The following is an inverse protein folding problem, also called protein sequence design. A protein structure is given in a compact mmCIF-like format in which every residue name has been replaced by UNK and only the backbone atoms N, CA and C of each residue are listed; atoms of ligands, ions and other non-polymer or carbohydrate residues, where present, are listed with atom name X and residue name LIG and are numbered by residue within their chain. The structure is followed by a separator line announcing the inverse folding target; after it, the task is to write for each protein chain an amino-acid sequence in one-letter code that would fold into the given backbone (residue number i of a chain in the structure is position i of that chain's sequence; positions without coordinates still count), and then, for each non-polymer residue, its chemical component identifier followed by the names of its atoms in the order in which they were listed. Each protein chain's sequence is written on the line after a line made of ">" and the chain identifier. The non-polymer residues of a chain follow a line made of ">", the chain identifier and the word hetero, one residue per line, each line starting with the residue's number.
data_IF_334706287421
#
_entry.id   IF_334706287421
#
_cell.length_a   1.000
_cell.length_b   1.000
_cell.length_c   1.000
_cell.angle_alpha   90.00
_cell.angle_beta   90.00
_cell.angle_gamma   90.00
#
_symmetry.space_group_name_H-M   'P 1'
#
loop_
_entity.id
_entity.type
_entity.pdbx_description
1 polymer ?
#
# COMPACT_ATOMS: atom_id res chain seq x y z
N UNK A 1 25.79 -23.94 -25.64
CA UNK A 1 24.15 -23.27 -25.13
C UNK A 1 23.77 -24.19 -23.77
N UNK A 2 24.80 -22.87 -23.30
CA UNK A 2 24.24 -23.48 -20.96
C UNK A 2 23.87 -21.88 -20.95
N UNK A 3 22.98 -21.65 -21.18
CA UNK A 3 21.97 -20.54 -20.78
C UNK A 3 20.93 -20.47 -19.92
N UNK A 4 20.67 -20.74 -18.83
CA UNK A 4 19.94 -21.25 -17.67
C UNK A 4 20.86 -22.33 -16.45
N UNK A 5 21.84 -21.06 -15.56
CA UNK A 5 22.35 -21.93 -14.24
C UNK A 5 20.75 -21.88 -13.59
N UNK A 6 20.76 -23.32 -12.81
CA UNK A 6 19.28 -23.86 -12.04
C UNK A 6 19.18 -23.16 -10.45
N UNK A 7 19.21 -21.54 -10.60
CA UNK A 7 18.14 -20.87 -10.16
C UNK A 7 17.24 -20.00 -10.49
N UNK A 8 16.04 -21.16 -10.36
CA UNK A 8 14.19 -20.78 -10.77
C UNK A 8 13.64 -21.24 -9.13
N UNK A 9 12.39 -20.78 -9.57
CA UNK A 9 11.63 -20.90 -8.74
C UNK A 9 10.81 -22.40 -9.17
N UNK A 10 10.76 -23.56 -7.75
CA UNK A 10 10.29 -24.37 -8.30
C UNK A 10 9.17 -24.66 -6.86
N UNK A 11 7.94 -25.12 -7.41
CA UNK A 11 7.14 -25.29 -6.60
C UNK A 11 6.73 -26.63 -6.28
N UNK A 12 6.61 -26.85 -4.75
CA UNK A 12 6.62 -27.92 -3.97
C UNK A 12 5.38 -28.99 -4.90
N UNK A 13 4.75 -28.76 -5.42
CA UNK A 13 3.37 -29.64 -5.70
C UNK A 13 2.31 -29.57 -4.39
N UNK A 14 2.37 -29.05 -3.20
CA UNK A 14 1.68 -28.65 -2.30
C UNK A 14 1.15 -27.84 -2.34
N UNK A 15 -0.38 -27.80 -1.92
CA UNK A 15 -0.97 -26.34 -1.71
C UNK A 15 -1.66 -26.57 -0.31
N UNK A 16 -1.43 -25.98 0.68
CA UNK A 16 -1.85 -25.61 2.03
C UNK A 16 -3.10 -25.09 2.00
N UNK A 17 -4.18 -24.77 3.11
CA UNK A 17 -5.12 -23.67 3.70
C UNK A 17 -4.02 -23.43 5.30
N UNK A 18 -4.25 -22.19 5.03
CA UNK A 18 -3.82 -21.17 6.28
C UNK A 18 -3.90 -20.19 6.26
N UNK A 19 -4.20 -19.36 7.57
CA UNK A 19 -4.08 -17.91 7.21
C UNK A 19 -2.74 -17.63 7.36
N UNK A 20 -3.13 -16.11 6.07
CA UNK A 20 -1.93 -15.52 5.65
C UNK A 20 -1.90 -13.86 6.02
N UNK A 21 -0.75 -13.20 6.55
CA UNK A 21 -1.27 -11.91 7.01
C UNK A 21 0.04 -10.87 6.23
N UNK A 22 -0.57 -9.69 6.17
CA UNK A 22 0.61 -8.43 5.61
C UNK A 22 0.50 -7.37 6.50
N UNK A 23 1.63 -7.36 6.88
CA UNK A 23 1.92 -5.90 8.06
C UNK A 23 2.52 -4.79 7.30
N UNK A 24 2.12 -3.81 7.01
CA UNK A 24 2.76 -2.46 6.32
C UNK A 24 2.68 -1.33 6.91
N UNK A 25 4.35 -0.41 7.41
CA UNK A 25 3.97 1.11 8.02
C UNK A 25 3.30 1.77 7.22
N UNK A 26 2.10 2.29 7.97
CA UNK A 26 1.40 3.60 7.26
C UNK A 26 2.12 4.98 7.38
N UNK A 27 2.28 5.84 6.03
CA UNK A 27 3.08 6.75 5.47
C UNK A 27 4.69 6.29 5.49
N UNK A 28 5.00 5.02 5.31
CA UNK A 28 6.54 5.15 5.38
C UNK A 28 7.09 5.78 4.40
N UNK A 29 6.69 6.38 3.36
CA UNK A 29 7.67 6.85 2.38
C UNK A 29 7.69 8.16 3.13
N UNK A 30 6.75 8.96 3.44
CA UNK A 30 7.07 9.87 3.91
C UNK A 30 7.66 9.99 5.28
N UNK A 31 7.81 9.15 6.37
CA UNK A 31 8.50 9.14 7.44
C UNK A 31 9.84 8.88 6.61
N UNK A 32 10.44 8.73 5.86
CA UNK A 32 11.89 7.90 5.15
C UNK A 32 12.45 9.12 5.05
N UNK A 33 11.70 10.25 4.57
CA UNK A 33 11.78 11.41 3.49
C UNK A 33 12.09 12.51 4.77
N UNK A 34 11.09 11.83 5.53
CA UNK A 34 11.59 13.25 7.15
C UNK A 34 12.99 12.58 7.88
N UNK A 35 13.51 11.45 7.51
CA UNK A 35 14.66 11.00 8.41
C UNK A 35 16.00 11.73 7.59
N UNK A 36 16.68 12.13 8.70
CA UNK A 36 18.23 12.42 8.04
C UNK A 36 19.21 10.74 7.63
N UNK A 37 19.72 10.73 6.83
CA UNK A 37 21.18 9.83 6.89
C UNK A 37 20.35 8.26 6.56
N UNK A 38 21.11 8.09 5.92
CA UNK A 38 20.96 6.29 5.87
C UNK A 38 21.25 5.27 7.08
N UNK A 39 21.63 5.92 8.12
CA UNK A 39 21.68 4.62 9.31
C UNK A 39 20.64 5.02 10.07
N UNK A 40 19.92 6.13 10.06
CA UNK A 40 18.03 6.43 10.88
C UNK A 40 17.58 5.30 9.64
N UNK A 41 17.50 5.30 9.16
CA UNK A 41 16.71 4.86 8.45
C UNK A 41 16.94 3.35 8.13
N UNK A 42 18.06 2.64 8.03
CA UNK A 42 18.12 1.02 8.50
C UNK A 42 18.13 1.16 9.87
N UNK A 43 17.85 1.95 10.94
CA UNK A 43 17.68 1.51 12.15
C UNK A 43 16.06 1.60 11.82
N UNK A 44 15.73 2.22 11.79
CA UNK A 44 14.34 2.32 11.45
C UNK A 44 13.46 0.82 10.86
N UNK A 45 13.95 0.58 10.13
CA UNK A 45 13.59 -0.61 9.31
C UNK A 45 13.87 -1.69 10.47
N UNK A 46 15.00 -2.07 11.19
CA UNK A 46 15.80 -2.85 11.82
C UNK A 46 14.62 -3.01 12.58
N UNK A 47 14.85 -1.95 13.52
CA UNK A 47 13.74 -2.25 14.58
C UNK A 47 12.19 -2.79 14.13
N UNK A 48 11.54 -2.36 13.17
CA UNK A 48 10.73 -3.07 12.56
C UNK A 48 10.51 -4.14 12.35
N UNK A 49 11.40 -4.51 11.23
CA UNK A 49 11.35 -6.24 10.99
C UNK A 49 11.72 -7.02 11.74
N UNK A 50 12.87 -6.55 12.82
CA UNK A 50 12.95 -7.10 14.16
C UNK A 50 11.85 -7.41 15.28
N UNK A 51 11.49 -6.26 15.47
CA UNK A 51 10.38 -5.87 16.48
C UNK A 51 9.17 -7.18 15.89
N UNK A 52 8.52 -7.26 14.46
CA UNK A 52 6.96 -8.17 13.94
C UNK A 52 7.70 -9.42 13.74
N UNK A 53 8.96 -9.96 13.47
CA UNK A 53 9.35 -10.81 12.96
C UNK A 53 9.52 -11.87 14.24
N UNK A 54 10.39 -11.43 14.96
CA UNK A 54 10.13 -11.65 17.10
C UNK A 54 8.61 -12.34 17.23
N UNK A 55 7.64 -11.28 17.48
CA UNK A 55 6.25 -11.21 17.73
C UNK A 55 5.83 -12.65 17.28
N UNK A 56 5.78 -12.62 15.62
CA UNK A 56 5.07 -13.60 14.73
C UNK A 56 5.76 -14.94 14.86
N UNK A 57 7.15 -15.08 15.09
CA UNK A 57 7.91 -15.93 15.55
C UNK A 57 7.65 -17.02 16.59
N UNK A 58 7.11 -16.15 17.78
CA UNK A 58 7.10 -16.29 19.34
C UNK A 58 5.32 -16.77 19.40
N UNK A 59 4.74 -16.57 18.22
CA UNK A 59 3.63 -17.36 18.18
C UNK A 59 2.78 -18.57 18.55
N UNK A 60 2.42 -19.22 19.17
CA UNK A 60 2.07 -20.58 19.57
C UNK A 60 1.42 -21.16 17.79
N UNK A 61 0.54 -20.22 17.34
CA UNK A 61 0.35 -20.22 15.88
C UNK A 61 1.26 -20.79 15.11
N UNK A 62 2.75 -21.01 15.54
CA UNK A 62 3.76 -21.16 14.76
C UNK A 62 4.31 -20.79 13.88
N UNK A 63 3.60 -19.24 14.06
CA UNK A 63 4.12 -18.03 12.88
C UNK A 63 5.33 -17.76 12.34
N UNK A 64 5.32 -17.55 10.80
CA UNK A 64 6.85 -17.61 10.37
C UNK A 64 6.53 -16.29 9.23
N UNK A 65 7.68 -15.68 9.36
CA UNK A 65 7.60 -14.39 8.61
C UNK A 65 8.32 -15.24 7.34
N UNK A 66 7.99 -14.44 5.81
CA UNK A 66 8.02 -15.20 4.76
C UNK A 66 9.54 -14.22 4.14
N UNK A 67 8.75 -12.92 4.07
CA UNK A 67 9.79 -11.91 3.25
C UNK A 67 9.29 -10.77 3.73
N UNK A 68 10.60 -9.83 3.68
CA UNK A 68 10.14 -8.44 3.73
C UNK A 68 10.10 -7.50 2.12
N UNK A 69 9.16 -6.95 1.71
CA UNK A 69 8.74 -6.36 0.77
C UNK A 69 8.78 -5.07 1.29
N UNK A 70 10.10 -4.16 1.68
CA UNK A 70 10.05 -2.62 1.73
C UNK A 70 9.66 -2.83 3.46
N UNK A 71 8.74 -1.88 3.66
CA UNK A 71 7.87 -1.34 4.49
C UNK A 71 6.78 -2.46 4.55
N UNK A 72 6.96 -3.84 3.98
CA UNK A 72 5.61 -4.79 4.56
C UNK A 72 6.33 -5.92 4.41
N UNK A 73 6.05 -6.72 5.58
CA UNK A 73 5.64 -8.08 5.81
C UNK A 73 4.72 -8.92 5.62
N UNK A 74 5.39 -9.85 4.95
CA UNK A 74 4.02 -10.88 4.42
C UNK A 74 4.96 -12.35 5.71
N UNK A 75 3.86 -12.59 6.28
CA UNK A 75 3.52 -13.76 7.77
C UNK A 75 2.27 -14.73 7.23
N UNK A 76 2.80 -16.04 7.40
CA UNK A 76 1.67 -16.85 7.85
C UNK A 76 1.39 -17.60 8.98
N UNK A 77 0.43 -18.65 9.66
CA UNK A 77 0.24 -19.16 10.73
C UNK A 77 0.39 -21.19 10.17
N UNK A 78 1.21 -21.30 10.09
CA UNK A 78 1.07 -23.43 9.29
C UNK A 78 -0.16 -24.18 10.27
N UNK A 79 0.08 -23.99 11.57
CA UNK A 79 -0.94 -24.71 12.10
C UNK A 79 -2.57 -24.15 12.30
N UNK A 80 -2.88 -23.52 11.63
CA UNK A 80 -4.20 -23.15 10.95
C UNK A 80 -4.38 -23.64 10.03
N UNK A 81 -3.71 -24.75 9.22
CA UNK A 81 -4.16 -25.82 7.65
C UNK A 81 -4.91 -26.73 8.68
N UNK A 82 -4.71 -27.16 10.00
CA UNK A 82 -5.86 -27.65 10.53
C UNK A 82 -7.38 -26.98 10.98
N UNK A 83 -7.81 -27.29 9.95
CA UNK A 83 -9.26 -26.15 10.74
C UNK A 83 -10.04 -26.55 11.61
N UNK A 84 -10.06 -27.65 12.35
CA UNK A 84 -10.19 -27.87 13.50
C UNK A 84 -9.77 -27.61 14.56
N UNK A 85 -8.27 -27.17 14.28
CA UNK A 85 -7.51 -26.39 15.38
C UNK A 85 -7.79 -24.93 16.09
N UNK A 86 -8.69 -24.87 16.33
CA UNK A 86 -9.20 -23.61 16.82
C UNK A 86 -8.54 -22.36 17.29
N UNK A 87 -7.70 -23.60 18.31
CA UNK A 87 -6.69 -22.95 19.75
C UNK A 87 -5.69 -22.03 18.57
N UNK A 88 -5.06 -22.37 17.03
CA UNK A 88 -4.20 -21.97 16.47
C UNK A 88 -4.78 -20.71 16.10
N UNK A 89 -6.13 -20.80 15.05
CA UNK A 89 -6.73 -19.45 14.80
C UNK A 89 -6.97 -18.60 15.77
N UNK A 90 -6.99 -18.73 17.06
CA UNK A 90 -7.27 -17.85 17.98
C UNK A 90 -6.06 -17.23 18.30
N UNK A 91 -4.99 -18.47 18.28
CA UNK A 91 -3.18 -17.38 18.72
C UNK A 91 -3.42 -16.81 17.65
N UNK A 92 -3.30 -16.90 16.24
CA UNK A 92 -3.13 -16.45 15.27
C UNK A 92 -3.54 -14.94 15.62
N UNK A 93 -4.65 -14.90 15.51
CA UNK A 93 -5.21 -13.14 15.50
C UNK A 93 -4.89 -12.46 16.61
N UNK A 94 -4.52 -13.06 17.99
CA UNK A 94 -4.26 -12.72 19.35
C UNK A 94 -3.02 -11.85 18.71
N UNK A 95 -1.68 -13.43 17.69
CA UNK A 95 -0.47 -12.63 17.86
C UNK A 95 -0.55 -11.22 16.60
N UNK A 96 -1.30 -11.14 15.83
CA UNK A 96 -1.61 -9.92 15.37
C UNK A 96 -2.27 -8.64 16.36
N UNK A 97 -2.96 -8.95 16.96
CA UNK A 97 -3.58 -8.07 18.44
C UNK A 97 -1.92 -7.52 19.44
N UNK A 98 -1.65 -8.44 19.56
CA UNK A 98 -0.14 -8.45 20.32
C UNK A 98 0.68 -7.06 19.71
N UNK A 99 0.75 -7.57 18.15
CA UNK A 99 1.75 -6.79 17.59
C UNK A 99 1.27 -5.30 17.20
N UNK A 100 -0.39 -5.14 18.07
CA UNK A 100 -0.55 -3.61 17.66
C UNK A 100 -1.05 -2.86 18.85
N UNK A 101 -0.60 -3.86 20.07
CA UNK A 101 -0.34 -3.63 21.41
C UNK A 101 0.64 -3.18 21.61
N UNK A 102 2.12 -3.95 21.09
CA UNK A 102 3.34 -3.51 21.17
C UNK A 102 3.77 -2.49 21.19
N UNK A 103 2.98 -2.01 19.79
CA UNK A 103 3.46 -0.75 19.13
C UNK A 103 4.06 0.74 20.36
N UNK A 104 3.33 0.92 21.38
CA UNK A 104 3.12 1.60 22.30
C UNK A 104 4.78 1.77 22.81
N UNK A 105 5.13 0.27 22.53
CA UNK A 105 7.02 -0.07 22.90
C UNK A 105 7.78 0.61 22.12
N UNK A 106 7.23 -0.15 21.11
CA UNK A 106 8.50 0.33 19.82
C UNK A 106 8.48 1.69 19.47
N UNK A 107 7.33 2.56 19.65
CA UNK A 107 7.02 3.87 19.53
C UNK A 107 7.54 4.68 20.50
N UNK A 108 7.80 4.31 21.36
CA UNK A 108 8.54 4.69 22.49
C UNK A 108 10.16 4.98 22.48
N UNK A 109 11.02 3.37 21.93
CA UNK A 109 12.35 3.25 21.01
C UNK A 109 12.02 4.21 20.43
N UNK A 110 11.64 4.42 19.68
CA UNK A 110 12.18 5.07 18.04
C UNK A 110 12.05 6.71 18.97
N UNK A 111 11.42 6.95 19.64
CA UNK A 111 11.43 8.52 20.03
C UNK A 111 12.37 8.67 20.74
N UNK A 112 13.13 7.86 21.73
CA UNK A 112 14.32 7.80 22.40
C UNK A 112 15.35 8.05 21.20
N UNK A 113 15.23 7.93 20.01
CA UNK A 113 15.82 7.98 18.99
C UNK A 113 15.71 9.17 17.96
N UNK A 114 14.75 9.78 17.95
CA UNK A 114 14.38 10.95 17.41
C UNK A 114 13.79 10.38 15.97
N UNK A 115 13.41 9.10 15.84
CA UNK A 115 13.07 8.41 14.78
C UNK A 115 11.01 8.40 14.43
N UNK A 116 10.33 9.09 13.49
CA UNK A 116 9.00 8.99 13.29
C UNK A 116 8.32 7.51 13.80
N UNK A 117 7.38 7.66 14.48
CA UNK A 117 6.55 6.17 15.08
C UNK A 117 5.99 5.65 14.14
N UNK A 118 6.16 4.45 14.25
CA UNK A 118 5.16 3.28 13.58
C UNK A 118 3.92 3.52 13.78
N UNK A 119 2.51 3.29 12.41
CA UNK A 119 1.74 2.79 12.15
C UNK A 119 1.52 1.77 11.70
N UNK A 120 0.47 1.13 11.88
CA UNK A 120 0.70 -0.42 10.87
C UNK A 120 -0.98 -0.38 10.12
N UNK A 121 -0.86 -0.95 8.91
CA UNK A 121 -1.89 -1.71 8.35
C UNK A 121 -1.53 -3.36 8.57
N UNK A 122 -2.85 -3.73 9.37
CA UNK A 122 -2.62 -5.07 9.11
C UNK A 122 -3.92 -5.83 8.60
N UNK A 123 -3.66 -6.97 7.77
CA UNK A 123 -4.20 -7.65 6.89
C UNK A 123 -4.25 -9.07 7.18
N UNK A 124 -5.41 -10.02 7.83
CA UNK A 124 -4.95 -11.25 7.97
C UNK A 124 -6.30 -12.10 7.40
N UNK A 125 -6.23 -13.33 5.78
CA UNK A 125 -7.38 -13.85 5.66
C UNK A 125 -7.05 -15.16 5.62
N UNK A 126 -7.98 -16.33 5.49
CA UNK A 126 -7.57 -17.66 5.35
C UNK A 126 -7.56 -18.27 3.61
N UNK A 127 -6.90 -19.01 3.42
CA UNK A 127 -7.12 -19.66 2.20
C UNK A 127 -6.02 -20.63 1.75
N UNK A 128 -5.92 -21.03 0.29
CA UNK A 128 -5.26 -21.70 -0.68
C UNK A 128 -3.65 -21.15 -0.70
N UNK A 129 -2.96 -21.41 -0.09
CA UNK A 129 -1.48 -21.13 -0.22
C UNK A 129 -0.21 -22.31 -1.29
N UNK A 130 0.00 -21.77 -2.19
CA UNK A 130 1.14 -22.73 -2.95
C UNK A 130 2.53 -22.65 -2.22
N UNK A 131 3.04 -23.58 -1.94
CA UNK A 131 4.73 -23.21 -1.37
C UNK A 131 5.69 -23.02 -2.51
N UNK A 132 6.46 -22.23 -3.10
CA UNK A 132 7.48 -22.27 -3.45
C UNK A 132 8.93 -23.03 -2.93
N UNK A 133 9.94 -23.10 -3.18
CA UNK A 133 10.96 -22.88 -2.97
C UNK A 133 11.86 -22.24 -4.16
N UNK A 134 12.51 -21.20 -3.63
CA UNK A 134 12.95 -20.42 -4.43
C UNK A 134 15.12 -20.13 -4.41
N UNK A 135 15.41 -19.64 -5.61
CA UNK A 135 17.42 -20.14 -5.21
C UNK A 135 17.62 -20.96 -5.46
N UNK A 136 18.78 -21.55 -4.13
CA UNK A 136 18.88 -22.72 -3.96
C UNK A 136 18.13 -23.77 -3.35
N UNK A 137 17.11 -23.72 -3.14
CA UNK A 137 15.60 -24.08 -2.61
C UNK A 137 16.00 -23.92 -1.12
N UNK A 138 16.51 -23.03 -0.47
CA UNK A 138 16.75 -22.75 0.81
C UNK A 138 15.75 -22.07 1.04
N UNK A 139 14.97 -21.31 0.51
CA UNK A 139 13.90 -20.47 0.84
C UNK A 139 12.81 -20.66 -0.25
N UNK A 140 11.95 -20.28 1.16
CA UNK A 140 10.28 -20.56 0.99
C UNK A 140 9.73 -19.45 0.23
N UNK A 141 8.69 -19.25 -0.20
CA UNK A 141 7.88 -18.41 -0.58
C UNK A 141 6.55 -18.53 -0.85
N UNK A 142 5.51 -18.04 -0.91
CA UNK A 142 4.04 -18.14 -0.81
C UNK A 142 3.44 -17.98 -2.07
N UNK A 143 2.78 -18.42 -2.60
CA UNK A 143 2.18 -17.89 -3.89
C UNK A 143 0.66 -18.17 -3.65
N UNK A 144 -0.51 -17.76 -4.36
CA UNK A 144 -2.12 -17.73 -4.51
C UNK A 144 -3.01 -16.80 -4.47
N UNK A 145 -4.29 -17.04 -4.88
CA UNK A 145 -5.15 -16.05 -4.67
C UNK A 145 -5.50 -15.28 -3.34
N UNK A 146 -4.93 -16.25 -2.23
CA UNK A 146 -5.20 -15.92 -1.37
C UNK A 146 -4.34 -14.62 -0.55
N UNK A 147 -3.06 -14.71 -1.43
CA UNK A 147 -1.56 -13.87 -0.51
C UNK A 147 -2.29 -12.46 -1.79
N UNK A 148 -2.79 -12.86 -2.93
CA UNK A 148 -2.96 -11.56 -3.92
C UNK A 148 -4.24 -10.41 -3.52
N UNK A 149 -4.92 -11.67 -3.23
CA UNK A 149 -6.18 -11.08 -2.25
C UNK A 149 -5.96 -9.87 -1.26
N UNK A 150 -5.25 -10.49 -0.14
CA UNK A 150 -4.49 -10.23 1.27
C UNK A 150 -3.94 -8.87 1.21
N UNK A 151 -2.94 -8.81 0.35
CA UNK A 151 -2.04 -7.77 -0.02
C UNK A 151 -2.85 -6.28 -0.58
N UNK A 152 -3.84 -6.88 -1.40
CA UNK A 152 -4.21 -5.56 -2.13
C UNK A 152 -5.31 -5.23 -1.44
N UNK A 153 -6.43 -6.04 0.04
CA UNK A 153 -6.95 -5.34 1.14
C UNK A 153 -5.98 -4.45 1.60
N UNK A 154 -5.00 -5.05 1.94
CA UNK A 154 -3.73 -4.05 3.19
C UNK A 154 -3.37 -2.56 2.36
N UNK A 155 -3.16 -3.30 1.26
CA UNK A 155 -2.89 -1.39 0.61
C UNK A 155 -4.12 -0.61 0.27
N UNK A 156 -5.10 -1.01 -0.14
CA UNK A 156 -6.03 -0.24 -0.55
C UNK A 156 -7.28 0.23 0.73
N UNK A 157 -7.59 -0.92 1.94
CA UNK A 157 -8.74 -0.62 2.41
C UNK A 157 -8.28 -0.72 4.10
N UNK A 158 -7.42 -1.04 4.20
CA UNK A 158 -6.77 -1.28 5.49
C UNK A 158 -6.52 0.03 6.39
N UNK A 159 -7.39 0.41 7.58
CA UNK A 159 -7.28 1.08 8.70
C UNK A 159 -6.03 1.38 9.17
N UNK A 160 -4.91 2.36 9.40
CA UNK A 160 -4.31 2.35 10.71
C UNK A 160 -4.53 1.80 11.85
N UNK A 161 -3.56 1.10 12.56
CA UNK A 161 -4.01 0.46 13.53
C UNK A 161 -4.71 -0.18 14.16
N UNK A 162 -6.19 -0.69 12.79
CA UNK A 162 -6.64 -2.11 12.85
C UNK A 162 -6.15 -3.24 12.59
N UNK A 163 -6.67 -4.13 12.49
CA UNK A 163 -6.72 -5.88 12.32
C UNK A 163 -8.13 -5.72 11.13
N UNK A 164 -7.55 -6.10 10.12
CA UNK A 164 -8.22 -6.17 9.14
C UNK A 164 -8.15 -7.82 8.57
N UNK A 165 -9.62 -8.63 8.57
CA UNK A 165 -9.58 -9.67 8.04
C UNK A 165 -11.06 -10.26 6.91
N UNK A 166 -10.71 -10.82 6.22
CA UNK A 166 -11.24 -10.90 4.56
C UNK A 166 -12.33 -12.03 5.06
N UNK A 167 -13.25 -12.31 4.43
CA UNK A 167 -14.38 -13.03 4.37
C UNK A 167 -14.30 -14.35 4.75
N UNK A 168 -13.34 -15.46 4.35
CA UNK A 168 -12.97 -16.59 4.34
C UNK A 168 -12.27 -16.55 5.79
N UNK A 169 -11.30 -16.06 6.52
CA UNK A 169 -11.50 -16.26 7.68
C UNK A 169 -12.29 -15.67 8.45
N UNK A 170 -13.23 -14.73 8.45
CA UNK A 170 -15.06 -14.41 9.34
C UNK A 170 -15.39 -15.48 8.73
N UNK A 171 -15.98 -16.35 8.33
CA UNK A 171 -16.39 -17.60 8.22
C UNK A 171 -16.22 -18.47 8.57
N UNK A 172 -14.76 -18.70 9.03
CA UNK A 172 -13.90 -19.73 9.59
C UNK A 172 -14.17 -19.62 10.83
N UNK A 173 -13.92 -18.07 11.27
CA UNK A 173 -14.08 -18.02 13.11
C UNK A 173 -15.28 -17.99 13.67
N UNK A 174 -16.43 -17.54 12.70
CA UNK A 174 -18.31 -17.85 13.29
C UNK A 174 -18.31 -19.65 13.43
N UNK A 175 -17.55 -20.26 12.00
CA UNK A 175 -18.20 -21.98 12.15
C UNK A 175 -17.31 -22.88 13.57
N UNK A 176 -17.01 -21.98 14.55
CA UNK A 176 -16.54 -22.37 15.67
C UNK A 176 -17.65 -22.53 16.45
N UNK A 177 -17.57 -24.17 17.01
CA UNK A 177 -18.93 -24.23 18.28
C UNK A 177 -18.53 -22.85 19.51
N UNK A 178 -19.83 -22.83 20.11
CA UNK A 178 -19.96 -21.53 21.21
C UNK A 178 -19.21 -21.76 21.95
N UNK A 179 -18.73 -22.67 22.72
CA UNK A 179 -18.00 -22.69 23.90
C UNK A 179 -16.28 -22.76 23.29
N UNK A 180 -16.14 -22.58 22.65
CA UNK A 180 -14.61 -22.56 21.67
C UNK A 180 -14.40 -21.19 21.08
N UNK A 181 -16.36 -20.34 20.80
CA UNK A 181 -15.85 -19.56 19.41
C UNK A 181 -15.13 -18.20 19.60
N UNK A 182 -14.67 -17.52 19.26
CA UNK A 182 -14.38 -16.71 18.55
C UNK A 182 -15.10 -15.30 19.05
N UNK A 183 -16.44 -15.31 18.65
CA UNK A 183 -17.10 -14.57 18.91
C UNK A 183 -17.72 -14.14 20.63
N UNK A 184 -17.18 -14.92 21.71
CA UNK A 184 -17.20 -14.75 22.77
C UNK A 184 -15.70 -13.53 23.16
N UNK A 185 -14.96 -13.78 22.27
CA UNK A 185 -13.89 -13.11 22.63
C UNK A 185 -13.27 -11.78 21.60
N UNK A 186 -14.16 -11.57 20.29
CA UNK A 186 -14.35 -10.65 19.17
C UNK A 186 -15.56 -10.06 19.11
N UNK A 187 -15.86 -8.77 18.44
CA UNK A 187 -16.82 -8.66 17.41
C UNK A 187 -16.20 -7.89 16.01
N UNK A 188 -16.97 -8.25 15.14
CA UNK A 188 -17.07 -7.95 14.05
C UNK A 188 -17.48 -6.77 13.19
N UNK A 189 -17.11 -5.88 12.61
CA UNK A 189 -17.61 -4.57 11.90
C UNK A 189 -16.93 -4.80 10.59
N UNK A 190 -18.25 -5.06 9.75
CA UNK A 190 -18.44 -4.81 8.15
C UNK A 190 -17.36 -3.57 7.76
N UNK A 191 -16.19 -3.40 7.15
CA UNK A 191 -16.06 -2.19 6.47
C UNK A 191 -16.21 -2.10 5.07
N UNK A 192 -17.21 -3.34 4.20
CA UNK A 192 -17.50 -3.12 3.52
C UNK A 192 -16.94 -4.41 2.44
N UNK A 193 -16.64 -3.73 1.18
CA UNK A 193 -16.07 -5.26 0.27
C UNK A 193 -15.12 -4.45 -0.47
N UNK A 194 -13.84 -5.37 -0.68
CA UNK A 194 -13.25 -5.41 -1.81
C UNK A 194 -13.53 -5.75 -2.88
N UNK A 195 -13.56 -4.70 -4.43
CA UNK A 195 -13.76 -5.19 -5.35
C UNK A 195 -12.73 -6.10 -6.54
N UNK A 196 -13.03 -7.69 -6.42
CA UNK A 196 -11.90 -8.11 -7.38
C UNK A 196 -12.13 -7.75 -8.91
N UNK A 197 -13.87 -8.32 -9.51
CA UNK A 197 -14.48 -7.67 -10.65
C UNK A 197 -15.54 -7.30 -10.28
N UNK A 198 -16.45 -6.67 -11.83
CA UNK A 198 -17.45 -5.55 -11.63
C UNK A 198 -18.40 -6.08 -10.83
N UNK A 199 -18.76 -7.58 -10.60
CA UNK A 199 -19.45 -9.07 -10.58
C UNK A 199 -18.84 -9.44 -9.29
N UNK A 200 -17.48 -9.59 -9.09
CA UNK A 200 -17.32 -10.11 -7.75
C UNK A 200 -16.97 -9.30 -6.85
N UNK A 201 -17.19 -9.10 -5.51
CA UNK A 201 -17.13 -8.18 -4.40
C UNK A 201 -16.59 -9.31 -3.04
N UNK A 202 -15.62 -8.98 -2.46
CA UNK A 202 -15.03 -9.47 -1.33
C UNK A 202 -15.48 -9.04 -0.13
N UNK A 203 -16.12 -9.10 0.87
CA UNK A 203 -16.42 -8.69 2.11
C UNK A 203 -15.00 -8.81 2.96
N UNK A 204 -15.09 -7.64 4.01
CA UNK A 204 -13.46 -7.51 4.67
C UNK A 204 -14.70 -6.91 5.95
N UNK A 205 -13.99 -7.46 7.23
CA UNK A 205 -14.01 -7.03 8.37
C UNK A 205 -13.25 -6.64 9.14
N UNK A 206 -13.36 -5.15 10.37
CA UNK A 206 -12.46 -5.61 10.81
C UNK A 206 -12.63 -6.32 12.61
N UNK A 207 -11.69 -6.90 13.04
CA UNK A 207 -11.94 -7.65 13.78
C UNK A 207 -11.09 -6.93 15.47
N UNK A 208 -12.18 -7.01 16.60
CA UNK A 208 -11.68 -6.13 17.70
C UNK A 208 -12.10 -7.27 19.09
N UNK A 209 -11.17 -6.92 19.73
CA UNK A 209 -11.86 -7.53 20.96
C UNK A 209 -12.61 -7.42 21.76
N UNK A 210 -13.43 -8.21 22.38
CA UNK A 210 -14.61 -7.59 23.42
C UNK A 210 -13.86 -7.18 24.68
N UNK A 211 -13.56 -6.13 25.11
CA UNK A 211 -13.39 -5.82 26.37
C UNK A 211 -14.48 -6.31 27.81
N UNK A 212 -13.39 -7.27 28.22
CA UNK A 212 -13.97 -7.87 29.67
C UNK A 212 -14.00 -6.56 30.73
N UNK A 213 -14.66 -5.76 30.74
CA UNK A 213 -14.52 -4.17 31.69
C UNK A 213 -15.40 -3.61 31.35
N UNK A 214 -16.67 -4.10 32.70
CA UNK A 214 -18.02 -3.05 32.50
C UNK A 214 -19.01 -3.50 31.47
N UNK A 215 -19.34 -4.49 31.74
CA UNK A 215 -21.60 -4.48 31.69
C UNK A 215 -21.72 -4.04 32.81
N UNK A 216 -21.37 -3.01 33.61
CA UNK A 216 -22.08 -2.59 34.69
C UNK A 216 -23.18 -2.08 34.38
N UNK A 217 -23.99 -2.17 33.77
CA UNK A 217 -25.28 -1.44 32.93
C UNK A 217 -25.99 -1.12 34.29
N UNK A 218 -25.91 -0.23 34.76
CA UNK A 218 -26.71 0.83 35.53
C UNK A 218 -27.73 1.35 34.80
N UNK A 219 -28.94 0.91 34.75
CA UNK A 219 -30.17 1.39 34.63
C UNK A 219 -30.30 2.99 35.13
N UNK A 220 -30.20 3.49 33.92
CA UNK A 220 -31.05 4.94 34.60
C UNK A 220 -31.60 5.44 33.21
N UNK A 221 -32.48 5.31 33.42
CA UNK A 221 -33.64 5.30 32.21
C UNK A 221 -33.66 6.98 32.21
N UNK A 222 -33.70 7.82 30.53
CA UNK A 222 -34.15 8.91 30.28
C UNK A 222 -32.94 9.82 29.35
N UNK A 223 -33.47 9.62 28.02
CA UNK A 223 -33.14 10.84 26.85
C UNK A 223 -32.38 10.29 25.75
N UNK A 224 -32.74 10.28 25.02
CA UNK A 224 -32.41 10.85 23.50
C UNK A 224 -31.05 10.05 22.79
N UNK A 225 -31.67 9.26 21.48
CA UNK A 225 -31.30 9.09 20.70
C UNK A 225 -29.97 10.14 19.98
N UNK A 226 -29.39 9.53 19.87
CA UNK A 226 -28.42 10.53 18.72
C UNK A 226 -27.88 9.20 17.68
N UNK A 227 -28.22 9.40 16.70
CA UNK A 227 -28.09 8.73 15.39
C UNK A 227 -26.85 10.05 14.88
N UNK A 228 -26.12 9.58 14.65
CA UNK A 228 -24.86 10.45 13.72
C UNK A 228 -25.33 9.46 12.55
N UNK A 229 -26.33 10.18 11.72
CA UNK A 229 -26.64 9.92 10.22
C UNK A 229 -25.50 9.82 9.25
N UNK A 230 -25.26 9.00 8.18
CA UNK A 230 -24.56 8.58 7.55
C UNK A 230 -24.18 9.78 6.42
N UNK A 231 -24.48 11.19 6.73
CA UNK A 231 -24.65 12.65 5.83
C UNK A 231 -23.48 13.08 6.34
N UNK A 232 -22.83 12.80 7.61
CA UNK A 232 -21.56 13.77 8.07
C UNK A 232 -20.54 13.08 7.30
N UNK A 233 -20.02 11.77 7.20
CA UNK A 233 -18.77 11.51 7.01
C UNK A 233 -19.03 12.02 5.30
N UNK A 234 -19.74 12.43 4.13
CA UNK A 234 -19.52 12.49 2.90
C UNK A 234 -18.78 14.02 2.75
N UNK A 235 -18.40 14.63 3.68
CA UNK A 235 -18.05 16.24 3.65
C UNK A 235 -16.72 15.82 4.03
N UNK A 236 -15.65 14.90 4.11
CA UNK A 236 -14.43 14.78 4.40
C UNK A 236 -13.72 14.51 3.18
N UNK A 237 -14.46 13.39 1.92
CA UNK A 237 -13.33 13.58 0.95
C UNK A 237 -13.63 14.28 -0.56
N UNK A 238 -14.51 15.28 -0.13
CA UNK A 238 -14.85 16.22 -1.41
C UNK A 238 -13.62 17.57 -1.07
N UNK A 239 -13.63 17.94 0.03
CA UNK A 239 -12.37 19.14 0.68
C UNK A 239 -10.58 18.85 0.62
N UNK A 240 -10.21 18.04 -0.15
CA UNK A 240 -9.09 17.94 -0.09
C UNK A 240 -8.98 18.58 -1.87
N UNK A 241 -9.80 18.76 -2.62
CA UNK A 241 -9.30 19.09 -3.57
C UNK A 241 -10.01 20.71 -3.98
N UNK A 242 -10.36 21.06 -2.92
CA UNK A 242 -10.99 22.80 -2.74
C UNK A 242 -10.23 24.03 -2.03
N UNK A 243 -9.16 23.12 -1.75
CA UNK A 243 -8.75 24.54 -0.62
C UNK A 243 -7.26 25.14 -1.53
N UNK A 244 -6.97 24.80 -2.75
CA UNK A 244 -5.74 25.64 -3.37
C UNK A 244 -6.26 26.28 -4.36
N UNK A 245 -7.22 27.38 -4.60
CA UNK A 245 -7.58 28.24 -5.85
C UNK A 245 -7.66 29.19 -4.69
N UNK A 246 -5.91 30.08 -4.59
CA UNK A 246 -6.40 31.22 -4.37
C UNK A 246 -5.05 31.11 -5.10
N UNK A 247 -4.98 32.09 -5.95
CA UNK A 247 -4.43 33.40 -6.98
C UNK A 247 -2.71 33.36 -6.74
N UNK A 248 -1.82 33.00 -7.05
CA UNK A 248 -0.46 33.52 -7.58
C UNK A 248 -0.61 33.69 -8.94
N UNK A 249 -0.87 33.84 -10.39
CA UNK A 249 -0.85 34.12 -11.01
C UNK A 249 0.19 33.88 -12.12
N UNK A 250 1.60 33.02 -11.57
CA UNK A 250 2.75 32.71 -12.17
C UNK A 250 3.17 31.22 -11.91
N UNK A 251 2.62 30.65 -11.56
CA UNK A 251 3.43 29.35 -10.45
C UNK A 251 3.61 28.44 -11.40
N UNK A 252 4.22 27.61 -11.85
CA UNK A 252 4.94 27.03 -12.94
C UNK A 252 4.02 25.11 -12.50
N UNK A 253 3.28 24.57 -13.19
CA UNK A 253 2.51 24.02 -13.01
C UNK A 253 3.25 22.19 -13.19
N UNK A 254 3.16 21.27 -12.70
CA UNK A 254 3.37 20.04 -12.86
C UNK A 254 2.56 18.85 -12.18
N UNK A 255 2.07 17.84 -13.66
CA UNK A 255 1.53 16.85 -13.51
C UNK A 255 1.96 15.50 -13.49
N UNK A 256 1.80 14.98 -12.64
CA UNK A 256 2.43 13.70 -12.34
C UNK A 256 1.91 12.50 -12.77
N UNK A 257 2.38 11.45 -13.28
CA UNK A 257 0.73 10.01 -13.69
C UNK A 257 1.89 8.90 -13.75
N UNK A 258 1.46 8.16 -12.89
CA UNK A 258 1.86 7.33 -12.26
C UNK A 258 1.20 5.81 -11.39
N UNK A 259 0.89 4.61 -11.91
CA UNK A 259 -0.01 3.69 -11.18
C UNK A 259 0.59 3.60 -9.76
N UNK A 260 1.73 3.69 -9.63
CA UNK A 260 2.45 3.09 -8.34
C UNK A 260 2.14 5.17 -7.39
N UNK A 261 1.46 4.47 -6.66
CA UNK A 261 1.20 5.94 -5.57
C UNK A 261 2.26 6.14 -4.78
N UNK A 262 3.37 5.18 -4.45
CA UNK A 262 4.42 5.83 -3.30
C UNK A 262 5.59 6.63 -4.83
N UNK A 263 5.85 6.20 -5.60
CA UNK A 263 6.38 7.08 -6.75
C UNK A 263 6.01 8.62 -6.91
N UNK A 264 4.44 8.51 -6.95
CA UNK A 264 3.82 9.76 -7.32
C UNK A 264 4.19 11.09 -5.88
N UNK A 265 4.59 10.00 -5.03
CA UNK A 265 5.27 10.64 -3.62
C UNK A 265 6.22 11.48 -3.42
N UNK A 266 6.96 10.35 -3.67
CA UNK A 266 8.38 10.67 -4.02
C UNK A 266 8.89 11.59 -5.09
N UNK A 267 8.49 11.82 -6.47
CA UNK A 267 8.29 12.77 -7.17
C UNK A 267 8.02 14.06 -6.45
N UNK A 268 6.70 13.94 -5.77
CA UNK A 268 6.39 15.28 -5.02
C UNK A 268 6.97 15.85 -3.70
N UNK A 269 7.85 15.40 -3.14
CA UNK A 269 9.03 15.30 -2.13
C UNK A 269 10.10 15.61 -3.00
N UNK A 270 10.55 15.11 -4.21
CA UNK A 270 11.38 15.90 -4.77
C UNK A 270 11.32 17.36 -5.29
N UNK A 271 10.17 17.28 -5.80
CA UNK A 271 9.99 19.12 -6.02
C UNK A 271 9.52 19.89 -4.93
N UNK A 272 8.81 19.41 -3.77
CA UNK A 272 8.72 20.21 -2.28
C UNK A 272 9.49 21.53 -2.21
N UNK A 273 10.87 21.80 -2.44
CA UNK A 273 11.44 22.70 -2.49
C UNK A 273 11.38 23.86 -3.59
N UNK A 274 10.40 23.64 -4.40
CA UNK A 274 10.12 24.75 -5.17
C UNK A 274 9.25 25.37 -5.49
N UNK A 275 8.60 26.21 -6.02
CA UNK A 275 7.32 26.94 -5.71
C UNK A 275 6.53 26.41 -7.63
N UNK A 276 6.11 24.80 -7.03
CA UNK A 276 5.92 24.30 -8.17
C UNK A 276 4.27 24.48 -7.79
N UNK A 277 2.96 24.07 -8.82
CA UNK A 277 1.87 24.04 -8.54
C UNK A 277 1.85 22.20 -9.01
N UNK A 278 2.00 20.90 -8.21
CA UNK A 278 1.55 20.16 -8.57
C UNK A 278 0.46 19.36 -8.56
N UNK A 279 0.12 18.71 -9.16
CA UNK A 279 -1.15 17.88 -9.23
C UNK A 279 -0.57 15.91 -9.71
N UNK A 280 -1.42 15.13 -8.86
CA UNK A 280 -0.33 13.93 -9.31
C UNK A 280 -1.67 12.94 -9.78
N UNK A 281 -1.72 11.73 -10.56
CA UNK A 281 -2.87 11.62 -11.06
C UNK A 281 -2.35 9.52 -11.09
N UNK A 282 -3.18 8.85 -10.51
CA UNK A 282 -2.59 7.25 -10.38
C UNK A 282 -3.80 6.17 -11.57
N UNK A 283 -4.18 7.35 -12.43
CA UNK A 283 -5.39 6.61 -13.45
C UNK A 283 -4.92 7.78 -14.53
N UNK A 284 -4.26 7.37 -15.69
CA UNK A 284 -4.38 7.71 -16.92
C UNK A 284 -5.24 8.73 -17.39
N UNK A 285 -6.55 8.07 -17.48
CA UNK A 285 -7.87 8.78 -18.26
C UNK A 285 -8.02 10.07 -17.21
N UNK A 286 -8.08 9.34 -15.88
CA UNK A 286 -8.70 10.94 -14.98
C UNK A 286 -7.26 11.87 -15.16
N UNK A 287 -6.53 11.96 -15.42
CA UNK A 287 -5.16 12.73 -15.98
C UNK A 287 -5.61 13.82 -16.92
N UNK A 288 -5.52 12.56 -18.16
CA UNK A 288 -6.00 12.93 -19.37
C UNK A 288 -7.41 14.08 -19.86
N UNK A 289 -8.40 13.70 -18.59
CA UNK A 289 -9.50 14.53 -18.45
C UNK A 289 -8.76 15.90 -17.56
N UNK A 290 -8.28 16.07 -16.78
CA UNK A 290 -8.01 16.95 -15.91
C UNK A 290 -7.33 17.95 -17.37
N UNK A 291 -6.16 17.36 -17.91
CA UNK A 291 -5.28 17.51 -18.53
C UNK A 291 -6.50 18.98 -19.83
N UNK A 292 -7.71 18.11 -20.47
CA UNK A 292 -8.05 18.50 -21.37
C UNK A 292 -9.31 20.09 -21.00
N UNK A 293 -9.36 20.05 -19.65
CA UNK A 293 -9.70 21.04 -18.53
C UNK A 293 -9.02 22.22 -18.40
N UNK A 294 -7.74 22.04 -19.21
CA UNK A 294 -6.80 23.27 -18.64
C UNK A 294 -6.66 24.53 -19.50
N UNK A 295 -6.89 25.52 -18.92
CA UNK A 295 -7.21 26.43 -19.87
C UNK A 295 -5.96 27.23 -20.78
N UNK A 296 -4.99 26.86 -20.56
CA UNK A 296 -3.21 27.48 -20.87
C UNK A 296 -2.35 26.52 -20.33
N UNK A 297 -1.71 26.31 -21.11
CA UNK A 297 -0.54 24.94 -21.68
C UNK A 297 0.95 26.20 -20.93
N UNK A 298 1.11 26.89 -20.88
CA UNK A 298 2.07 27.67 -20.59
C UNK A 298 2.45 27.51 -19.08
N UNK A 299 4.00 27.14 -19.20
CA UNK A 299 4.81 26.55 -17.96
C UNK A 299 4.32 25.28 -17.18
N UNK A 300 3.39 24.57 -18.02
CA UNK A 300 3.21 22.92 -18.05
C UNK A 300 4.02 22.04 -17.85
N UNK A 301 4.33 21.67 -17.29
CA UNK A 301 5.39 19.94 -17.51
C UNK A 301 4.71 18.90 -16.85
N UNK A 302 4.47 17.72 -17.67
CA UNK A 302 4.12 16.63 -17.65
C UNK A 302 5.03 15.09 -17.28
N UNK A 303 4.99 14.62 -16.12
CA UNK A 303 6.03 13.78 -15.96
C UNK A 303 5.35 12.05 -15.72
N UNK A 304 5.51 11.28 -16.95
CA UNK A 304 4.31 10.28 -17.29
C UNK A 304 5.23 8.80 -16.90
N UNK A 305 4.85 7.85 -16.01
CA UNK A 305 5.13 6.73 -16.08
C UNK A 305 5.03 6.20 -17.79
N UNK A 306 5.58 4.97 -18.63
CA UNK A 306 5.62 4.51 -19.77
C UNK A 306 4.39 3.24 -19.11
N UNK A 307 4.99 2.57 -17.79
CA UNK A 307 4.13 1.25 -17.81
C UNK A 307 3.08 0.81 -16.93
N UNK A 308 2.26 2.10 -17.14
CA UNK A 308 0.75 2.42 -16.39
C UNK A 308 -0.20 1.04 -17.05
N UNK A 309 -1.37 0.51 -16.35
CA UNK A 309 -2.08 -0.30 -16.69
C UNK A 309 -3.40 0.77 -17.45
N UNK A 310 -4.09 0.01 -18.16
CA UNK A 310 -5.03 0.49 -19.05
C UNK A 310 -4.59 1.18 -19.87
N UNK A 311 -4.39 2.50 -19.52
CA UNK A 311 -3.69 3.38 -21.11
C UNK A 311 -2.13 3.52 -20.62
N UNK A 312 -1.26 3.07 -21.52
CA UNK A 312 0.03 2.98 -21.32
C UNK A 312 0.37 4.74 -21.53
N UNK A 313 1.41 5.01 -20.89
CA UNK A 313 2.38 6.30 -21.21
C UNK A 313 2.40 6.63 -22.31
N UNK A 314 2.90 5.68 -23.40
CA UNK A 314 2.82 6.53 -25.20
C UNK A 314 1.27 7.05 -26.12
N UNK A 315 0.40 5.84 -25.27
CA UNK A 315 -1.11 6.27 -25.55
C UNK A 315 -1.68 7.52 -25.10
N UNK A 316 -1.36 7.54 -23.87
CA UNK A 316 -1.31 8.99 -22.73
C UNK A 316 -0.70 9.80 -23.37
N UNK A 317 0.73 10.12 -23.61
CA UNK A 317 1.71 10.90 -24.76
C UNK A 317 0.73 11.37 -25.82
N UNK A 318 0.75 10.52 -27.10
CA UNK A 318 -0.03 10.75 -28.15
C UNK A 318 -1.30 11.81 -28.06
N UNK A 319 -1.92 11.34 -26.93
CA UNK A 319 -3.62 12.02 -26.70
C UNK A 319 -3.19 13.28 -25.65
N UNK A 320 -1.77 13.51 -25.31
CA UNK A 320 -1.80 14.58 -24.56
C UNK A 320 -1.45 16.16 -26.07
N UNK A 321 -0.10 15.34 -26.80
CA UNK A 321 0.26 15.97 -27.42
C UNK A 321 -1.25 16.68 -28.77
N UNK A 322 -1.82 15.39 -28.63
CA UNK A 322 -2.90 16.04 -30.00
C UNK A 322 -4.25 16.70 -29.19
N UNK A 323 -4.06 17.75 -27.71
CA UNK A 323 -4.71 18.38 -26.96
C UNK A 323 -3.51 19.45 -27.50
N UNK A 324 -2.46 19.77 -27.27
CA UNK A 324 -1.55 20.71 -27.48
C UNK A 324 0.16 20.11 -27.65
N UNK A 325 0.51 20.68 -28.76
CA UNK A 325 1.75 20.25 -29.15
C UNK A 325 2.97 20.83 -28.26
N UNK A 326 3.12 21.92 -27.85
CA UNK A 326 4.06 22.62 -26.69
C UNK A 326 3.83 22.20 -25.53
N UNK A 327 2.76 21.22 -24.79
CA UNK A 327 2.73 20.60 -23.63
C UNK A 327 4.25 19.91 -23.38
N UNK A 328 4.93 20.06 -22.62
CA UNK A 328 6.15 19.09 -22.04
C UNK A 328 6.29 18.36 -21.34
N UNK A 329 6.51 17.23 -21.68
CA UNK A 329 7.08 16.19 -21.21
C UNK A 329 8.24 15.63 -20.85
N UNK A 330 8.29 14.73 -19.60
CA UNK A 330 9.44 13.86 -19.13
C UNK A 330 8.53 12.55 -18.82
N UNK A 331 9.39 11.83 -19.57
CA UNK A 331 9.18 9.88 -19.38
C UNK A 331 10.55 9.46 -17.87
N UNK A 332 9.41 9.27 -16.94
CA UNK A 332 10.17 8.01 -16.33
C UNK A 332 9.88 7.19 -15.84
N UNK A 333 10.44 5.78 -16.77
CA UNK A 333 10.35 4.80 -16.58
C UNK A 333 11.36 3.64 -16.41
N UNK A 334 10.94 2.24 -15.53
CA UNK A 334 11.63 1.20 -15.22
C UNK A 334 12.30 0.16 -16.87
N UNK A 335 11.52 0.66 -17.69
CA UNK A 335 11.74 -0.48 -18.95
C UNK A 335 13.40 0.55 -19.52
N UNK A 336 14.37 -0.56 -19.61
CA UNK A 336 15.17 -0.30 -20.53
C UNK A 336 15.12 -0.44 -22.38
N UNK A 337 14.68 0.75 -22.49
CA UNK A 337 13.97 0.72 -24.05
C UNK A 337 14.02 2.52 -24.52
N UNK A 338 15.28 2.95 -23.90
CA UNK A 338 15.72 4.38 -24.51
C UNK A 338 15.62 4.15 -25.92
N UNK A 339 16.48 3.25 -26.75
CA UNK A 339 16.43 3.06 -28.22
C UNK A 339 15.23 3.25 -28.98
N UNK A 340 14.57 2.35 -28.16
CA UNK A 340 13.30 2.02 -28.80
C UNK A 340 12.20 3.07 -28.67
N UNK A 341 12.24 3.87 -27.46
CA UNK A 341 11.77 5.19 -27.48
C UNK A 341 11.85 6.58 -28.62
N UNK A 342 13.35 6.33 -28.34
CA UNK A 342 13.84 7.52 -29.48
C UNK A 342 13.11 7.20 -31.57
N UNK A 343 13.12 6.05 -31.35
CA UNK A 343 12.95 5.27 -32.66
C UNK A 343 11.57 5.53 -33.12
N UNK A 344 10.36 5.41 -32.30
CA UNK A 344 9.13 5.44 -32.51
C UNK A 344 8.53 6.39 -31.84
N UNK A 345 8.91 7.40 -31.05
CA UNK A 345 8.11 8.45 -30.48
C UNK A 345 9.14 9.69 -31.10
N UNK A 346 7.90 10.43 -32.41
CA UNK A 346 9.18 11.56 -33.29
C UNK A 346 8.83 12.63 -31.97
N UNK A 347 9.98 13.28 -32.19
CA UNK A 347 10.40 14.64 -31.51
C UNK A 347 10.75 14.50 -29.88
N UNK A 348 10.62 13.20 -29.40
CA UNK A 348 11.04 13.09 -27.91
C UNK A 348 12.77 13.39 -27.78
N UNK A 349 13.06 13.60 -27.23
CA UNK A 349 14.90 13.95 -27.19
C UNK A 349 15.33 12.96 -25.95
N UNK A 350 16.41 12.52 -25.76
CA UNK A 350 16.97 11.75 -24.55
C UNK A 350 17.27 12.32 -23.33
N UNK A 351 16.90 13.53 -23.26
CA UNK A 351 16.95 14.16 -22.08
C UNK A 351 15.66 14.75 -21.65
N UNK A 352 14.44 14.08 -22.02
CA UNK A 352 12.96 13.55 -21.47
C UNK A 352 12.82 12.46 -20.99
N UNK A 353 13.68 11.41 -21.29
CA UNK A 353 13.69 10.02 -20.54
C UNK A 353 15.18 9.92 -19.47
N UNK A 354 13.52 9.46 -18.17
CA UNK A 354 14.88 9.14 -17.45
C UNK A 354 14.68 7.66 -16.56
N UNK A 355 15.38 7.22 -16.25
CA UNK A 355 15.01 5.67 -16.12
C UNK A 355 14.88 5.95 -14.17
N UNK A 356 14.37 4.83 -14.20
CA UNK A 356 13.77 4.60 -12.34
C UNK A 356 14.89 3.54 -12.27
N UNK A 357 15.42 3.76 -10.90
CA UNK A 357 15.63 4.78 -9.77
C UNK A 357 15.82 5.55 -9.88
N UNK A 358 15.10 6.60 -9.38
CA UNK A 358 15.72 8.47 -9.98
C UNK A 358 16.04 8.95 -8.89
N UNK A 359 17.66 9.76 -9.29
CA UNK A 359 18.41 10.54 -8.54
C UNK A 359 17.66 11.85 -8.07
N UNK A 360 16.99 12.26 -6.88
CA UNK A 360 16.72 13.15 -6.53
C UNK A 360 17.25 14.56 -7.47
N UNK A 361 18.62 14.95 -7.09
CA UNK A 361 19.35 16.43 -7.77
C UNK A 361 18.98 15.91 -9.30
N UNK A 362 19.31 14.78 -9.80
CA UNK A 362 18.97 14.26 -11.52
C UNK A 362 17.74 15.05 -11.54
N UNK A 363 16.20 14.49 -11.58
CA UNK A 363 15.59 14.81 -11.11
C UNK A 363 14.67 15.84 -11.27
N UNK A 364 15.05 16.37 -10.35
CA UNK A 364 15.00 18.19 -10.13
C UNK A 364 15.86 19.35 -10.79
N UNK A 365 16.96 18.68 -11.31
CA UNK A 365 17.17 19.50 -12.17
C UNK A 365 16.48 19.29 -13.50
N UNK A 366 16.50 18.18 -14.03
CA UNK A 366 15.74 18.38 -15.30
C UNK A 366 14.20 19.25 -15.65
N UNK A 367 13.81 18.24 -14.42
CA UNK A 367 12.41 19.33 -13.89
C UNK A 367 12.55 20.92 -14.09
N UNK A 368 13.45 21.46 -13.71
CA UNK A 368 13.69 22.97 -13.65
C UNK A 368 14.17 23.43 -14.76
N UNK A 369 15.14 22.81 -15.40
CA UNK A 369 15.33 22.75 -17.23
C UNK A 369 14.20 22.78 -18.25
N UNK A 370 13.53 21.85 -18.12
CA UNK A 370 12.26 21.95 -18.93
C UNK A 370 11.22 22.92 -18.64
N UNK A 371 11.04 23.31 -17.57
CA UNK A 371 10.33 24.37 -17.09
C UNK A 371 10.69 25.63 -17.09
N UNK A 372 11.85 25.95 -17.35
CA UNK A 372 12.66 27.64 -17.74
C UNK A 372 12.97 27.67 -18.64
N UNK A 373 12.90 26.35 -19.89
CA UNK A 373 13.23 26.40 -21.53
C UNK A 373 11.56 26.43 -22.37
#
# INVERSE_FOLDING_TARGET
>A
MRLFSSKGIRFSGDSIKSCVGFIDIVDSTKNIVMMEGLENIRKYYSLFINSISNLVSSSSAGGRVIKNIGDCILFYFPKTSDINDTNSFQTGIECCFKILDERYKINNELARQHLPPFNYRITIDYGVLDIALVGDYSQIDLFGPTINLCSKINSSLSTPNELIIGDTLYRVLNSFPSATSAVNKYYFINEGEYKITEANRYPIYNIRRTNNHAMTITNNNNNKKDFLTKKQLGSFKENENRFFFHKRNNAKRVILVDDEQDILFTYRMFLRAYDYHITSFTDPTIALNYIRDIPNFDDLLVILDIRMKDLNGFQLYQQIKSIDPSIKILFVTSLDILDELLSIVPGVIKEQIMRKPVDKKLFTNTVNKLLLN
#
